data_IF_523807438583
#
_entry.id   IF_523807438583
#
_cell.length_a   1.000
_cell.length_b   1.000
_cell.length_c   1.000
_cell.angle_alpha   90.00
_cell.angle_beta   90.00
_cell.angle_gamma   90.00
#
_symmetry.space_group_name_H-M   'P 1'
#
loop_
_entity.id
_entity.type
_entity.pdbx_description
1 polymer ?
#
# COMPACT_ATOMS: atom_id res chain seq x y z
N UNK A 1 24.63 3.80 -8.40
CA UNK A 1 23.15 3.29 -9.12
C UNK A 1 22.47 2.93 -7.50
N UNK A 2 21.38 3.96 -7.69
CA UNK A 2 20.63 3.60 -6.23
C UNK A 2 19.37 2.45 -6.26
N UNK A 3 19.24 1.39 -5.18
CA UNK A 3 18.27 0.35 -5.88
C UNK A 3 17.20 1.03 -6.13
N UNK A 4 16.28 0.11 -6.59
CA UNK A 4 14.98 0.17 -6.78
C UNK A 4 13.55 -0.06 -5.65
N UNK A 5 14.45 -0.45 -4.79
CA UNK A 5 13.63 -0.58 -3.34
C UNK A 5 13.40 1.17 -2.75
N UNK A 6 14.80 2.16 -3.16
CA UNK A 6 14.67 3.21 -2.90
C UNK A 6 13.77 4.23 -3.74
N UNK A 7 14.01 3.86 -4.69
CA UNK A 7 12.46 4.61 -5.65
C UNK A 7 11.55 4.22 -5.32
N UNK A 8 11.11 3.17 -4.64
CA UNK A 8 9.91 3.09 -4.53
C UNK A 8 8.83 3.55 -3.15
N UNK A 9 10.23 3.58 -2.08
CA UNK A 9 9.77 4.26 -0.73
C UNK A 9 9.83 5.66 -1.06
N UNK A 10 10.62 6.33 -1.98
CA UNK A 10 10.59 7.77 -2.29
C UNK A 10 9.20 8.22 -3.16
N UNK A 11 9.21 7.36 -3.86
CA UNK A 11 7.80 7.80 -4.48
C UNK A 11 6.83 7.81 -3.69
N UNK A 12 6.43 6.76 -2.84
CA UNK A 12 5.73 6.35 -2.49
C UNK A 12 5.43 6.96 -0.90
N UNK A 13 6.33 8.00 -0.55
CA UNK A 13 6.67 8.74 0.06
C UNK A 13 6.23 9.82 -0.06
N UNK A 14 6.60 10.38 -1.22
CA UNK A 14 5.80 12.13 -2.12
C UNK A 14 4.78 11.97 -2.80
N UNK A 15 3.96 10.42 -2.97
CA UNK A 15 2.79 10.20 -3.62
C UNK A 15 1.69 10.58 -1.96
N UNK A 16 2.11 9.87 -1.19
CA UNK A 16 1.55 9.96 0.42
C UNK A 16 1.62 11.31 0.55
N UNK A 17 2.55 12.03 0.71
CA UNK A 17 2.81 13.55 0.94
C UNK A 17 1.87 14.11 0.68
N UNK A 18 1.90 14.16 -0.77
CA UNK A 18 1.30 15.39 -1.67
C UNK A 18 -0.17 14.76 -1.68
N UNK A 19 -0.89 13.46 -2.09
CA UNK A 19 -2.04 13.01 -1.97
C UNK A 19 -2.86 12.78 -1.02
N UNK A 20 -2.28 12.71 0.31
CA UNK A 20 -2.73 12.11 1.78
C UNK A 20 -3.32 13.59 2.54
N UNK A 21 -3.11 14.65 1.70
CA UNK A 21 -3.35 15.82 2.51
C UNK A 21 -3.53 15.62 3.93
N UNK A 22 -2.48 15.41 4.51
CA UNK A 22 -1.98 15.03 6.05
C UNK A 22 -1.58 16.90 6.72
N UNK A 23 -2.66 17.54 7.27
CA UNK A 23 -2.56 18.77 7.89
C UNK A 23 -1.24 18.63 8.79
N UNK A 24 -1.01 17.32 9.48
CA UNK A 24 -0.09 17.39 10.34
C UNK A 24 1.38 17.47 10.01
N UNK A 25 1.34 17.54 8.38
CA UNK A 25 2.89 17.44 7.89
C UNK A 25 3.83 18.50 8.38
N UNK A 26 4.82 18.65 9.19
CA UNK A 26 5.43 19.92 9.12
C UNK A 26 6.19 19.58 8.10
N UNK A 27 5.76 20.81 6.79
CA UNK A 27 7.25 21.27 6.10
C UNK A 27 8.02 21.75 6.10
N UNK A 28 8.94 21.43 6.39
CA UNK A 28 10.60 22.43 6.80
C UNK A 28 10.64 23.56 6.20
N UNK A 29 10.57 24.65 7.15
CA UNK A 29 10.73 25.93 6.60
C UNK A 29 11.93 26.28 5.71
N UNK A 30 11.83 26.52 4.13
CA UNK A 30 12.97 26.98 2.97
C UNK A 30 13.20 25.55 2.77
N UNK A 31 12.67 24.96 1.93
CA UNK A 31 12.84 24.42 0.81
C UNK A 31 13.81 24.72 -0.21
N UNK A 32 14.87 24.43 -0.04
CA UNK A 32 16.24 25.23 -0.98
C UNK A 32 16.69 23.86 -1.79
N UNK A 33 17.51 24.06 -3.31
CA UNK A 33 18.27 23.47 -4.27
C UNK A 33 17.07 22.56 -4.69
N UNK A 34 17.16 21.51 -5.68
CA UNK A 34 16.83 20.94 -6.85
C UNK A 34 15.64 19.85 -6.03
N UNK A 35 14.92 19.26 -6.71
CA UNK A 35 14.01 18.50 -6.61
C UNK A 35 14.08 17.25 -5.78
N UNK A 36 15.42 16.90 -5.97
CA UNK A 36 15.72 15.68 -5.19
C UNK A 36 16.45 16.15 -3.83
N UNK A 37 17.50 16.74 -3.80
CA UNK A 37 17.74 17.72 -2.91
C UNK A 37 16.52 17.91 -1.75
N UNK A 38 15.38 18.80 -2.00
CA UNK A 38 14.24 19.05 -1.10
C UNK A 38 13.81 17.81 -0.70
N UNK A 39 13.57 16.76 -1.65
CA UNK A 39 12.63 15.48 -1.78
C UNK A 39 13.55 14.87 -0.41
N UNK A 40 15.10 14.72 -0.81
CA UNK A 40 15.92 14.12 0.41
C UNK A 40 15.54 14.64 1.80
N UNK A 41 15.57 16.21 1.81
CA UNK A 41 15.01 16.32 3.29
C UNK A 41 13.80 16.07 3.60
N UNK A 42 13.26 16.30 3.02
CA UNK A 42 11.42 16.21 3.81
C UNK A 42 11.35 14.42 4.00
N UNK A 43 12.08 13.94 3.72
CA UNK A 43 12.18 12.14 3.41
C UNK A 43 13.01 12.01 5.07
N UNK A 44 13.90 12.54 5.05
CA UNK A 44 14.98 12.28 6.61
C UNK A 44 14.30 13.23 7.46
N UNK A 45 12.90 14.22 7.24
CA UNK A 45 12.61 14.78 8.42
C UNK A 45 11.35 13.75 8.49
N UNK A 46 10.82 12.88 7.52
CA UNK A 46 9.49 12.61 7.71
C UNK A 46 9.21 11.21 7.81
N UNK A 47 10.16 10.42 6.94
CA UNK A 47 10.13 9.13 6.50
C UNK A 47 11.28 8.06 7.52
N UNK A 48 11.69 8.50 9.02
CA UNK A 48 11.89 7.57 10.09
C UNK A 48 11.17 7.31 10.68
N UNK A 49 10.75 5.70 10.95
CA UNK A 49 10.13 5.03 11.77
C UNK A 49 10.61 3.61 11.11
N UNK A 50 11.69 2.99 11.87
CA UNK A 50 12.15 1.60 11.47
C UNK A 50 11.09 1.00 12.57
N UNK A 51 11.03 -0.38 12.29
CA UNK A 51 10.57 -0.96 14.03
C UNK A 51 11.29 -1.17 14.81
N UNK A 52 12.87 -1.08 14.61
CA UNK A 52 13.82 -0.89 15.45
C UNK A 52 13.64 1.09 16.69
N UNK A 53 12.84 1.99 16.01
CA UNK A 53 12.84 3.17 16.52
C UNK A 53 12.37 2.85 18.13
N UNK A 54 12.79 3.47 18.78
CA UNK A 54 12.55 3.31 20.27
C UNK A 54 11.20 3.86 21.08
N UNK A 55 10.45 5.03 20.11
CA UNK A 55 9.13 5.17 20.30
C UNK A 55 8.20 3.73 19.63
N UNK A 56 8.69 3.40 18.51
CA UNK A 56 7.75 1.90 18.14
C UNK A 56 8.24 0.88 19.37
N UNK A 57 9.84 0.55 19.55
CA UNK A 57 9.80 -0.60 20.59
C UNK A 57 9.34 -0.08 22.23
N UNK A 58 9.14 1.16 22.18
CA UNK A 58 8.32 1.34 23.57
C UNK A 58 6.80 0.88 23.55
N UNK A 59 5.73 1.21 22.42
CA UNK A 59 4.74 1.14 22.32
C UNK A 59 4.54 -0.35 22.05
N UNK A 60 5.41 -1.19 21.55
CA UNK A 60 4.93 -2.34 21.64
C UNK A 60 5.74 -3.17 23.04
N UNK A 61 6.27 -2.62 23.74
CA UNK A 61 6.56 -3.30 25.11
C UNK A 61 5.42 -2.74 25.83
N UNK A 62 4.96 -1.73 25.65
CA UNK A 62 3.59 -1.67 26.17
C UNK A 62 2.18 -2.16 26.02
N UNK A 63 2.28 -2.41 24.55
CA UNK A 63 1.45 -3.66 24.09
C UNK A 63 1.55 -4.93 24.45
N UNK A 64 3.02 -5.54 24.75
CA UNK A 64 3.37 -6.66 25.27
C UNK A 64 2.64 -6.86 26.76
N UNK A 65 3.11 -5.83 27.46
CA UNK A 65 2.84 -6.21 29.25
C UNK A 65 1.34 -6.31 29.46
N UNK A 66 0.37 -5.85 27.97
CA UNK A 66 -1.12 -5.34 28.07
C UNK A 66 -1.36 -6.91 27.71
N UNK A 67 -0.66 -7.60 26.66
CA UNK A 67 -1.33 -9.02 26.10
C UNK A 67 -0.71 -10.35 26.91
N UNK A 68 0.05 -9.51 28.12
CA UNK A 68 1.01 -10.53 28.94
C UNK A 68 -0.14 -10.80 29.95
N UNK A 69 -1.15 -10.30 30.33
CA UNK A 69 -1.63 -9.92 31.25
C UNK A 69 -3.25 -11.42 31.07
N UNK A 70 -2.88 -11.44 29.80
CA UNK A 70 -3.94 -12.55 29.58
C UNK A 70 -3.65 -13.89 28.75
N UNK A 71 -2.75 -13.52 27.79
CA UNK A 71 -2.23 -14.23 26.84
C UNK A 71 -0.63 -14.46 27.25
N UNK A 72 0.39 -15.91 27.02
CA UNK A 72 1.52 -16.54 26.96
C UNK A 72 1.49 -17.04 25.75
N UNK A 73 3.35 -16.51 25.31
CA UNK A 73 3.37 -17.57 23.97
C UNK A 73 2.75 -16.86 22.43
N UNK A 74 2.19 -16.09 22.86
CA UNK A 74 1.70 -15.39 21.65
C UNK A 74 2.99 -14.79 20.93
N UNK A 75 2.55 -14.58 19.72
CA UNK A 75 3.68 -13.75 18.42
C UNK A 75 3.07 -12.55 18.01
N UNK A 76 3.69 -11.74 18.27
CA UNK A 76 3.12 -10.12 17.59
C UNK A 76 3.81 -9.58 16.62
N UNK A 77 3.22 -9.53 15.36
CA UNK A 77 4.07 -9.10 14.29
C UNK A 77 3.42 -7.50 14.05
N UNK A 78 4.29 -7.01 13.61
CA UNK A 78 3.79 -5.50 13.34
C UNK A 78 3.55 -5.96 11.15
N UNK A 79 2.58 -5.08 11.03
CA UNK A 79 2.41 -4.97 9.39
C UNK A 79 2.18 -3.69 9.32
N UNK A 80 1.45 -3.16 8.03
CA UNK A 80 0.73 -2.22 7.51
C UNK A 80 1.90 -1.27 7.07
N UNK A 81 2.10 -0.01 7.55
CA UNK A 81 2.68 0.74 6.22
C UNK A 81 4.42 1.01 6.86
N UNK A 82 5.22 1.02 8.64
CA UNK A 82 5.72 0.13 9.55
C UNK A 82 6.10 -0.96 9.04
N UNK A 83 5.41 -1.89 9.06
CA UNK A 83 6.16 -3.06 8.53
C UNK A 83 6.53 -3.04 7.17
N UNK A 84 6.03 -2.56 5.89
CA UNK A 84 6.38 -2.21 4.81
C UNK A 84 7.77 -1.32 4.61
N UNK A 85 8.27 -0.30 5.98
CA UNK A 85 9.33 0.15 5.78
C UNK A 85 8.79 1.93 5.10
N UNK A 86 7.77 2.00 5.15
CA UNK A 86 6.82 2.98 4.26
C UNK A 86 6.38 4.26 5.66
N UNK A 87 6.44 3.53 6.85
CA UNK A 87 5.88 4.58 7.84
C UNK A 87 6.57 6.30 8.09
N UNK A 88 5.48 6.71 8.37
CA UNK A 88 5.95 8.21 8.70
C UNK A 88 6.10 8.58 10.01
N UNK A 89 6.33 9.49 11.04
CA UNK A 89 6.07 9.68 12.28
C UNK A 89 4.89 9.73 12.58
N UNK A 90 3.63 10.21 11.64
CA UNK A 90 2.21 9.77 12.27
C UNK A 90 1.60 8.82 11.40
N UNK A 91 2.16 7.86 10.86
CA UNK A 91 1.37 6.46 10.49
C UNK A 91 1.29 5.46 11.78
N UNK A 92 0.28 5.22 11.58
CA UNK A 92 -0.53 4.20 12.96
C UNK A 92 0.58 2.77 12.89
N UNK A 93 0.43 2.25 13.91
CA UNK A 93 0.95 0.92 14.21
C UNK A 93 0.15 -0.27 14.08
N UNK A 94 0.18 -0.58 13.08
CA UNK A 94 -0.89 -2.01 12.83
C UNK A 94 0.05 -3.07 13.46
N UNK A 95 -1.03 -3.96 14.12
CA UNK A 95 -0.18 -5.43 14.79
C UNK A 95 -1.04 -6.02 14.34
N UNK A 96 -0.69 -7.33 14.11
CA UNK A 96 -0.98 -9.09 14.08
C UNK A 96 -0.88 -9.50 14.96
N UNK A 97 -1.82 -10.03 16.17
CA UNK A 97 -1.02 -10.94 17.73
C UNK A 97 -1.90 -12.70 16.90
N UNK A 98 -0.67 -13.89 16.80
CA UNK A 98 -0.80 -15.26 16.64
C UNK A 98 -1.10 -15.79 17.88
N UNK A 99 -1.89 -15.91 18.47
CA UNK A 99 -2.15 -16.80 19.80
C UNK A 99 -1.61 -18.41 19.59
N UNK A 100 -1.03 -19.27 20.36
CA UNK A 100 -0.69 -20.35 19.99
C UNK A 100 -1.38 -21.74 20.03
N UNK A 101 -3.19 -21.13 20.63
CA UNK A 101 -4.29 -22.08 20.60
C UNK A 101 -5.60 -21.29 20.26
N UNK A 102 -5.11 -20.42 18.93
CA UNK A 102 -6.47 -19.63 18.47
C UNK A 102 -7.11 -20.91 17.56
N UNK A 103 -8.85 -20.77 18.81
CA UNK A 103 -9.76 -21.26 17.15
C UNK A 103 -10.49 -20.33 16.66
N UNK A 104 -10.44 -19.96 15.04
CA UNK A 104 -11.13 -18.86 14.46
C UNK A 104 -12.54 -18.84 15.09
N UNK A 105 -13.23 -19.48 15.47
CA UNK A 105 -14.57 -19.73 16.63
C UNK A 105 -14.24 -18.56 18.28
N UNK A 106 -13.32 -18.17 18.36
CA UNK A 106 -13.24 -17.75 19.17
C UNK A 106 -12.91 -16.48 19.25
N UNK A 107 -12.67 -15.98 18.19
CA UNK A 107 -12.50 -14.54 17.48
C UNK A 107 -13.32 -13.17 18.26
N UNK A 108 -14.51 -13.55 18.74
CA UNK A 108 -15.73 -12.83 19.22
C UNK A 108 -15.13 -12.66 20.91
N UNK A 109 -14.59 -13.72 21.29
CA UNK A 109 -14.23 -13.75 22.58
C UNK A 109 -12.82 -13.10 23.00
N UNK A 110 -11.55 -13.25 21.79
CA UNK A 110 -10.57 -12.60 21.93
C UNK A 110 -10.25 -10.99 21.79
N UNK A 111 -11.40 -10.66 21.03
CA UNK A 111 -11.60 -9.26 20.54
C UNK A 111 -12.48 -8.46 22.02
N UNK A 112 -13.09 -9.29 22.88
CA UNK A 112 -13.96 -8.99 24.12
C UNK A 112 -13.02 -8.73 25.08
N UNK A 113 -12.38 -9.63 25.26
CA UNK A 113 -11.00 -9.39 26.36
C UNK A 113 -10.22 -8.59 26.30
N UNK A 114 -9.61 -8.39 24.66
CA UNK A 114 -8.55 -7.83 24.28
C UNK A 114 -9.44 -6.23 24.68
N UNK A 115 -10.51 -5.88 24.42
CA UNK A 115 -10.83 -4.59 24.68
C UNK A 115 -11.16 -4.41 26.33
N UNK A 116 -11.27 -5.31 26.90
CA UNK A 116 -11.00 -5.38 28.70
C UNK A 116 -9.83 -4.82 28.87
N UNK A 117 -9.04 -5.15 28.40
CA UNK A 117 -7.55 -5.09 28.77
C UNK A 117 -6.64 -3.58 28.33
N UNK A 118 -7.41 -3.07 27.30
CA UNK A 118 -6.77 -2.01 26.79
C UNK A 118 -8.10 -1.13 27.54
N UNK A 119 -9.44 -0.93 27.82
CA UNK A 119 -10.25 0.04 28.72
C UNK A 119 -9.72 0.02 29.81
N UNK A 120 -8.96 -0.70 30.72
CA UNK A 120 -8.34 -1.02 31.93
C UNK A 120 -7.23 -0.26 32.28
N UNK A 121 -6.71 0.35 30.74
CA UNK A 121 -5.17 1.07 31.01
C UNK A 121 -5.14 2.44 30.16
N UNK A 122 -6.61 3.26 30.37
CA UNK A 122 -6.44 4.87 29.84
C UNK A 122 -5.42 5.54 29.61
N UNK A 123 -4.19 5.28 30.86
CA UNK A 123 -2.80 5.97 30.54
C UNK A 123 -2.22 5.47 29.45
N UNK A 124 -2.31 4.26 28.95
CA UNK A 124 -2.13 3.82 28.00
C UNK A 124 -2.26 3.96 26.13
N UNK A 125 -3.79 3.87 26.36
CA UNK A 125 -5.23 3.85 25.34
C UNK A 125 -5.89 4.76 25.28
N UNK A 126 -5.60 6.33 24.47
CA UNK A 126 -6.65 7.28 24.25
C UNK A 126 -8.03 6.89 23.60
N UNK A 127 -9.31 6.27 23.90
CA UNK A 127 -10.39 6.03 23.23
C UNK A 127 -10.48 4.77 22.24
N UNK A 128 -10.18 3.56 23.19
CA UNK A 128 -10.12 2.49 22.23
C UNK A 128 -11.19 2.25 21.25
N UNK A 129 -11.24 2.50 20.43
CA UNK A 129 -11.97 2.20 19.19
C UNK A 129 -12.01 0.68 18.29
N UNK A 130 -12.53 -0.48 18.45
CA UNK A 130 -12.71 -1.00 17.28
C UNK A 130 -13.04 -0.62 15.79
N UNK A 131 -11.92 -0.63 15.58
CA UNK A 131 -12.59 -0.01 13.76
C UNK A 131 -12.17 -0.95 13.06
N UNK A 132 -13.44 -1.44 12.34
CA UNK A 132 -13.53 -2.60 11.29
C UNK A 132 -12.57 -1.46 10.04
N UNK A 133 -10.98 -1.50 10.10
CA UNK A 133 -10.12 -0.94 9.23
C UNK A 133 -10.34 -0.55 7.97
N UNK A 134 -11.10 0.94 8.68
CA UNK A 134 -11.17 1.62 7.39
C UNK A 134 -11.60 3.49 8.00
N UNK A 135 -9.39 3.73 7.59
CA UNK A 135 -9.74 5.13 7.94
C UNK A 135 -10.46 6.38 7.25
N UNK A 136 -11.47 6.76 7.98
CA UNK A 136 -11.83 8.08 7.12
C UNK A 136 -10.80 9.82 7.04
N UNK A 137 -10.49 10.03 5.92
CA UNK A 137 -10.18 11.15 5.56
C UNK A 137 -10.57 11.52 4.59
N UNK A 138 -10.51 12.99 3.84
CA UNK A 138 -12.14 13.86 3.12
C UNK A 138 -11.55 12.95 1.72
N UNK A 139 -10.84 12.17 1.33
CA UNK A 139 -10.53 12.08 -0.14
C UNK A 139 -9.77 10.62 -0.34
N UNK A 140 -9.57 9.50 0.92
CA UNK A 140 -8.70 8.16 0.51
C UNK A 140 -9.25 7.49 -0.01
N UNK A 141 -8.41 6.88 -1.39
CA UNK A 141 -7.78 5.47 -1.69
C UNK A 141 -6.85 5.02 -0.26
N UNK A 142 -6.88 4.13 -0.08
CA UNK A 142 -6.53 3.35 1.53
C UNK A 142 -4.47 3.70 1.18
N UNK A 143 -3.97 4.01 1.84
CA UNK A 143 -2.60 3.95 1.80
C UNK A 143 -1.88 2.83 0.81
N UNK A 144 -2.30 1.59 1.54
CA UNK A 144 -2.28 0.33 0.30
C UNK A 144 -2.82 0.57 -0.96
N UNK A 145 -4.12 1.18 -1.04
CA UNK A 145 -4.38 1.28 -2.69
C UNK A 145 -2.86 2.55 -3.69
N UNK A 146 -2.91 3.48 -3.27
CA UNK A 146 -1.75 4.21 -3.76
C UNK A 146 -0.13 3.53 -3.80
N UNK A 147 -0.03 2.63 -3.07
CA UNK A 147 0.96 2.02 -2.68
C UNK A 147 0.89 0.71 -4.39
N UNK A 148 0.09 0.19 -4.46
CA UNK A 148 -0.44 -0.28 -5.68
C UNK A 148 -0.68 -0.08 -6.77
N UNK A 149 -1.04 1.51 -7.26
CA UNK A 149 -1.17 2.06 -8.44
C UNK A 149 0.66 2.47 -8.62
N UNK A 150 1.52 2.67 -8.04
CA UNK A 150 3.04 3.36 -7.70
C UNK A 150 3.75 2.22 -8.30
N UNK A 151 3.53 0.94 -7.76
CA UNK A 151 3.71 -0.65 -8.02
C UNK A 151 3.66 -0.64 -9.69
N UNK A 152 2.21 -0.88 -10.10
CA UNK A 152 1.82 -0.91 -11.16
C UNK A 152 2.42 0.25 -12.52
N UNK A 153 2.47 1.64 -12.12
CA UNK A 153 3.21 2.44 -12.57
C UNK A 153 4.65 2.10 -13.09
N UNK A 154 5.24 1.87 -12.19
CA UNK A 154 6.82 1.35 -11.70
C UNK A 154 6.99 0.26 -12.92
N UNK A 155 5.90 -1.01 -12.96
CA UNK A 155 5.77 -1.83 -14.09
C UNK A 155 5.70 -1.43 -15.36
N UNK A 156 4.67 -0.42 -15.65
CA UNK A 156 5.03 0.51 -16.79
C UNK A 156 6.31 0.64 -16.87
N UNK A 157 7.44 0.90 -16.29
CA UNK A 157 8.26 1.39 -16.61
C UNK A 157 9.40 0.78 -17.02
N UNK A 158 9.30 -0.85 -16.14
CA UNK A 158 10.07 -1.33 -16.28
C UNK A 158 11.16 -1.19 -15.39
N UNK A 159 10.67 -0.75 -14.31
CA UNK A 159 11.17 -0.70 -12.99
C UNK A 159 11.32 -1.50 -12.15
N UNK A 160 9.74 -2.23 -11.72
CA UNK A 160 9.94 -3.30 -10.89
C UNK A 160 9.04 -4.90 -11.90
N UNK A 161 8.88 -5.88 -11.36
CA UNK A 161 8.79 -6.95 -11.84
C UNK A 161 6.97 -6.95 -11.36
N UNK A 162 6.45 -7.57 -12.29
CA UNK A 162 5.03 -8.00 -12.38
C UNK A 162 4.86 -8.92 -10.96
N UNK A 163 3.62 -9.52 -10.52
CA UNK A 163 3.47 -9.74 -9.01
C UNK A 163 3.92 -11.67 -9.67
N UNK A 164 3.22 -11.83 -10.67
CA UNK A 164 3.10 -13.17 -11.60
C UNK A 164 4.54 -13.31 -11.78
N UNK A 165 5.79 -12.26 -12.06
CA UNK A 165 7.06 -12.30 -12.72
C UNK A 165 7.79 -12.85 -10.86
N UNK A 166 7.51 -12.59 -10.06
CA UNK A 166 8.06 -12.34 -8.40
C UNK A 166 7.65 -13.95 -7.76
N UNK A 167 6.01 -14.49 -8.48
CA UNK A 167 5.92 -15.86 -7.81
C UNK A 167 5.70 -16.77 -8.24
N UNK A 168 6.01 -16.89 -9.93
CA UNK A 168 6.16 -18.38 -10.67
C UNK A 168 6.76 -18.79 -10.50
N UNK A 169 8.17 -18.95 -9.85
CA UNK A 169 9.12 -19.90 -9.50
C UNK A 169 9.50 -20.10 -7.67
N UNK A 170 8.20 -19.46 -7.16
CA UNK A 170 8.45 -19.77 -5.57
C UNK A 170 7.53 -20.44 -5.18
N UNK A 171 8.60 -20.84 -4.11
CA UNK A 171 7.87 -22.09 -2.87
C UNK A 171 6.18 -21.67 -2.54
N UNK A 172 5.58 -22.27 -2.90
CA UNK A 172 3.96 -21.92 -2.86
C UNK A 172 3.85 -21.51 -1.47
N UNK A 173 3.81 -20.65 -0.86
CA UNK A 173 3.21 -20.41 0.79
C UNK A 173 1.75 -19.60 0.53
N UNK A 174 0.80 -20.82 0.71
CA UNK A 174 -0.71 -20.44 0.52
C UNK A 174 -1.15 -19.51 2.08
N UNK A 175 -1.53 -18.70 2.10
CA UNK A 175 -2.74 -17.95 3.11
C UNK A 175 -3.25 -17.44 2.52
N UNK A 176 -5.04 -18.49 3.04
CA UNK A 176 -6.02 -18.35 2.73
C UNK A 176 -6.32 -18.62 0.90
N UNK A 177 -5.87 -19.44 0.66
CA UNK A 177 -5.63 -19.88 -1.02
C UNK A 177 -5.07 -18.91 -1.62
N UNK A 178 -4.27 -17.89 -1.05
CA UNK A 178 -3.54 -17.52 -1.82
C UNK A 178 -1.77 -17.74 -2.00
N UNK A 179 -1.34 -17.64 -2.92
CA UNK A 179 0.22 -17.32 -2.66
C UNK A 179 0.59 -16.62 -2.17
N UNK A 180 0.74 -16.12 -1.39
CA UNK A 180 1.82 -14.92 -0.64
C UNK A 180 3.52 -14.94 -0.80
N UNK A 181 4.09 -15.90 -1.04
CA UNK A 181 5.40 -16.54 -1.24
C UNK A 181 5.90 -15.32 -2.52
N UNK A 182 6.92 -14.87 -2.46
CA UNK A 182 7.55 -14.70 -3.41
C UNK A 182 9.32 -15.21 -3.64
N UNK A 183 10.22 -14.97 -5.01
CA UNK A 183 11.90 -14.99 -4.67
C UNK A 183 11.94 -13.46 -5.20
N UNK A 184 12.93 -13.52 -4.64
CA UNK A 184 13.72 -12.09 -4.94
C UNK A 184 14.60 -12.21 -5.88
N UNK A 185 14.16 -11.38 -7.17
CA UNK A 185 14.47 -11.88 -8.48
C UNK A 185 15.83 -10.39 -8.96
N UNK A 186 16.60 -10.84 -9.07
CA UNK A 186 17.67 -9.95 -9.65
C UNK A 186 17.30 -8.85 -10.82
N UNK A 187 16.25 -7.71 -10.70
CA UNK A 187 15.54 -6.99 -11.79
C UNK A 187 16.69 -6.25 -12.04
N UNK A 188 17.13 -6.17 -13.14
CA UNK A 188 17.69 -5.07 -14.62
C UNK A 188 17.09 -4.32 -14.80
N UNK A 189 16.88 -2.81 -14.43
CA UNK A 189 15.99 -1.40 -15.09
C UNK A 189 16.90 -1.28 -16.69
N UNK A 190 16.21 -0.98 -17.51
CA UNK A 190 17.06 0.18 -18.18
C UNK A 190 16.75 1.60 -18.14
N UNK A 191 15.16 1.81 -17.40
CA UNK A 191 14.93 2.94 -17.12
C UNK A 191 16.25 4.07 -16.83
N UNK A 192 15.96 5.23 -16.87
CA UNK A 192 16.87 6.21 -16.61
C UNK A 192 16.36 7.75 -16.05
N UNK A 193 15.11 7.54 -16.10
CA UNK A 193 14.02 8.73 -15.90
C UNK A 193 14.58 8.97 -14.31
N UNK A 194 14.59 10.12 -13.55
CA UNK A 194 14.89 10.87 -12.41
C UNK A 194 13.30 11.04 -11.87
N UNK A 195 13.48 11.06 -10.32
CA UNK A 195 12.36 10.54 -10.04
C UNK A 195 11.33 11.89 -9.90
N UNK A 196 12.39 12.88 -10.41
CA UNK A 196 11.29 14.04 -10.62
C UNK A 196 10.06 13.54 -12.05
N UNK A 197 11.19 13.18 -12.89
CA UNK A 197 10.35 12.45 -14.23
C UNK A 197 9.33 11.45 -13.88
N UNK A 198 10.17 10.91 -13.07
CA UNK A 198 9.05 9.20 -12.51
C UNK A 198 7.68 9.50 -11.95
N UNK A 199 7.86 11.02 -10.73
CA UNK A 199 6.43 11.18 -10.20
C UNK A 199 6.11 12.00 -11.05
N UNK A 200 6.45 13.06 -11.84
CA UNK A 200 4.90 13.77 -12.72
C UNK A 200 5.13 12.81 -13.84
N UNK A 201 5.57 11.64 -14.15
CA UNK A 201 4.90 10.81 -15.19
C UNK A 201 4.07 9.81 -14.70
N UNK A 202 4.06 9.72 -13.37
CA UNK A 202 3.04 9.03 -12.39
C UNK A 202 1.23 9.90 -12.73
N UNK A 203 1.91 11.02 -11.74
CA UNK A 203 0.21 11.83 -12.43
C UNK A 203 -0.07 12.06 -13.14
N UNK A 204 0.98 12.01 -14.69
CA UNK A 204 0.47 12.04 -16.15
C UNK A 204 -0.45 10.94 -16.48
N UNK A 205 -0.01 9.76 -15.96
CA UNK A 205 -0.21 8.44 -16.32
C UNK A 205 -1.77 8.36 -15.86
N UNK A 206 -1.59 8.41 -14.51
CA UNK A 206 -3.33 8.18 -13.94
C UNK A 206 -4.10 9.14 -14.28
N UNK A 207 -3.53 10.56 -14.71
CA UNK A 207 -4.45 11.27 -15.24
C UNK A 207 -4.93 11.24 -16.71
N UNK A 208 -4.61 10.41 -17.62
CA UNK A 208 -4.96 9.95 -18.63
C UNK A 208 -5.57 8.23 -18.60
N UNK A 209 -5.37 7.81 -17.75
CA UNK A 209 -5.86 5.81 -17.46
C UNK A 209 -7.18 6.02 -17.45
N UNK A 210 -7.83 4.82 -18.45
CA UNK A 210 -9.00 4.72 -18.91
C UNK A 210 -9.36 3.51 -17.49
N UNK A 211 -9.89 4.08 -16.19
CA UNK A 211 -10.67 3.88 -15.37
C UNK A 211 -11.89 2.73 -15.59
N UNK A 212 -12.38 2.87 -17.21
CA UNK A 212 -13.61 2.63 -17.81
C UNK A 212 -13.51 1.31 -18.46
N UNK A 213 -12.40 1.06 -18.87
CA UNK A 213 -12.20 0.01 -19.85
C UNK A 213 -10.82 -0.90 -19.34
N UNK A 214 -10.36 0.02 -18.53
CA UNK A 214 -9.34 -0.69 -17.52
C UNK A 214 -9.11 -1.32 -16.38
N UNK A 215 -8.49 -1.95 -16.03
CA UNK A 215 -8.29 -2.37 -14.44
C UNK A 215 -6.74 -2.27 -14.04
N UNK A 216 -6.50 -1.93 -12.75
CA UNK A 216 -4.80 -1.67 -12.28
C UNK A 216 -4.99 -3.17 -11.98
N UNK A 217 -3.71 -4.00 -12.69
CA UNK A 217 -3.84 -5.48 -12.28
C UNK A 217 -1.94 -5.46 -11.96
N UNK A 218 -1.17 -4.96 -10.81
CA UNK A 218 0.15 -5.36 -10.04
C UNK A 218 0.34 -6.54 -10.48
N UNK A 219 -0.32 -7.51 -10.27
CA UNK A 219 -0.24 -8.87 -10.58
C UNK A 219 0.41 -9.31 -11.84
N UNK A 220 -0.36 -9.05 -12.92
CA UNK A 220 -0.03 -9.37 -14.43
C UNK A 220 1.08 -8.22 -14.90
N UNK A 221 1.38 -6.58 -14.03
CA UNK A 221 1.71 -5.90 -14.53
C UNK A 221 1.20 -5.41 -16.00
N UNK A 222 0.58 -5.08 -16.33
CA UNK A 222 -0.17 -4.49 -17.67
C UNK A 222 -1.76 -4.52 -17.19
N UNK A 223 -2.33 -3.19 -17.97
CA UNK A 223 -3.47 -2.88 -17.90
C UNK A 223 -4.28 -4.23 -18.22
N UNK A 224 -5.75 -4.65 -17.16
CA UNK A 224 -6.23 -5.29 -17.91
C UNK A 224 -8.10 -4.78 -18.44
N UNK A 225 -8.62 -5.44 -19.22
CA UNK A 225 -9.67 -5.10 -19.92
C UNK A 225 -10.62 -5.31 -19.10
N UNK A 226 -11.57 -4.40 -18.18
CA UNK A 226 -13.01 -4.78 -17.74
C UNK A 226 -13.92 -5.94 -18.12
N UNK A 227 -13.83 -6.85 -19.05
CA UNK A 227 -14.57 -7.47 -20.14
C UNK A 227 -13.45 -8.95 -20.37
N UNK A 228 -12.25 -8.94 -19.55
CA UNK A 228 -11.35 -9.68 -19.36
C UNK A 228 -12.05 -11.15 -18.52
N UNK A 229 -11.85 -12.52 -18.74
CA UNK A 229 -11.71 -13.61 -17.97
C UNK A 229 -11.51 -13.41 -17.07
N UNK A 230 -12.40 -14.16 -15.73
CA UNK A 230 -11.28 -14.30 -13.90
C UNK A 230 -10.22 -14.83 -14.92
N UNK A 231 -10.30 -16.09 -15.50
CA UNK A 231 -8.68 -16.83 -15.69
C UNK A 231 -7.61 -15.72 -15.65
N UNK A 232 -7.47 -14.75 -16.19
CA UNK A 232 -6.41 -13.73 -16.23
C UNK A 232 -5.88 -12.94 -15.36
N UNK A 233 -6.71 -12.94 -14.00
CA UNK A 233 -6.61 -12.79 -12.66
C UNK A 233 -6.03 -13.57 -11.79
N UNK A 234 -6.47 -14.88 -12.32
CA UNK A 234 -5.73 -16.08 -11.52
C UNK A 234 -4.76 -16.99 -12.06
N UNK A 235 -5.08 -16.59 -13.31
CA UNK A 235 -3.13 -17.16 -14.16
C UNK A 235 -3.62 -16.97 -15.64
N UNK A 236 -2.92 -16.28 -16.03
CA UNK A 236 -2.86 -15.52 -17.30
C UNK A 236 -2.27 -16.97 -18.25
N UNK A 237 -3.22 -16.95 -19.73
CA UNK A 237 -3.64 -18.05 -20.24
C UNK A 237 -2.23 -18.54 -20.89
N UNK A 238 -1.22 -17.49 -20.85
CA UNK A 238 0.47 -17.53 -21.44
C UNK A 238 0.71 -18.75 -20.26
N UNK A 239 0.31 -18.91 -19.63
CA UNK A 239 0.40 -19.83 -17.97
C UNK A 239 0.40 -21.94 -17.93
N UNK A 240 0.51 -22.31 -19.00
CA UNK A 240 -0.06 -23.65 -19.26
C UNK A 240 0.27 -24.86 -17.81
N UNK A 241 1.57 -24.43 -17.74
CA UNK A 241 3.19 -24.85 -16.71
C UNK A 241 2.81 -24.70 -15.41
N UNK A 242 2.03 -23.84 -15.02
CA UNK A 242 1.62 -23.39 -13.70
C UNK A 242 1.12 -24.13 -12.45
N UNK A 243 2.35 -24.72 -11.82
CA UNK A 243 1.36 -26.50 -10.77
C UNK A 243 1.51 -25.41 -10.18
N UNK A 244 2.00 -24.52 -9.57
CA UNK A 244 2.23 -24.41 -7.85
C UNK A 244 0.94 -23.34 -7.30
N UNK A 245 0.29 -22.66 -8.33
CA UNK A 245 -1.19 -21.82 -8.19
C UNK A 245 -2.05 -22.94 -7.83
N UNK A 246 -2.01 -24.18 -8.64
CA UNK A 246 -3.29 -25.27 -8.54
C UNK A 246 -3.26 -25.75 -6.95
N UNK A 247 -2.20 -25.56 -6.28
CA UNK A 247 -1.73 -26.00 -5.18
C UNK A 247 -2.52 -25.11 -4.49
N UNK A 248 -2.60 -23.90 -4.30
CA UNK A 248 -3.27 -23.30 -3.67
C UNK A 248 -4.84 -22.70 -3.69
N UNK A 249 -5.02 -22.42 -4.91
CA UNK A 249 -6.74 -22.12 -5.43
C UNK A 249 -7.35 -23.30 -5.45
N UNK A 250 -6.67 -24.84 -5.55
CA UNK A 250 -7.62 -25.55 -4.79
C UNK A 250 -8.28 -26.05 -3.35
N UNK A 251 -7.09 -25.03 -2.58
CA UNK A 251 -7.91 -25.05 -1.29
C UNK A 251 -8.65 -23.85 -1.29
N UNK A 252 -9.31 -22.89 -2.30
CA UNK A 252 -9.83 -21.81 -1.94
C UNK A 252 -11.39 -22.53 -2.11
N UNK A 253 -12.02 -22.41 -0.84
CA UNK A 253 -13.66 -23.33 -0.95
C UNK A 253 -14.83 -22.98 -1.95
N UNK A 254 -14.38 -21.68 -3.03
CA UNK A 254 -14.84 -21.42 -4.00
C UNK A 254 -14.09 -20.80 -5.29
N UNK A 255 -13.57 -21.49 -5.80
CA UNK A 255 -12.93 -21.19 -7.34
C UNK A 255 -13.63 -21.03 -8.31
N UNK A 256 -15.33 -21.58 -8.55
CA UNK A 256 -15.67 -21.19 -8.75
C UNK A 256 -16.78 -19.60 -8.32
N UNK A 257 -16.43 -19.13 -7.63
CA UNK A 257 -17.33 -17.84 -7.33
C UNK A 257 -16.59 -16.62 -7.00
N UNK A 258 -14.81 -16.26 -7.15
CA UNK A 258 -14.21 -15.52 -7.64
C UNK A 258 -14.63 -14.19 -8.48
N UNK A 259 -15.87 -13.58 -7.79
CA UNK A 259 -16.26 -12.12 -8.77
C UNK A 259 -16.00 -11.39 -8.22
N UNK A 260 -14.75 -11.19 -9.16
CA UNK A 260 -14.06 -9.59 -8.82
C UNK A 260 -15.02 -8.66 -9.30
N UNK A 261 -15.33 -7.72 -7.62
CA UNK A 261 -16.15 -6.91 -8.42
C UNK A 261 -15.71 -5.60 -9.05
N UNK A 262 -15.90 -5.47 -10.32
CA UNK A 262 -15.65 -5.01 -11.07
C UNK A 262 -17.07 -3.25 -11.29
N UNK A 263 -17.66 -3.23 -10.25
CA UNK A 263 -18.88 -2.53 -10.46
C UNK A 263 -18.15 -0.45 -10.08
N UNK A 264 -16.96 -0.81 -9.52
CA UNK A 264 -16.38 0.55 -8.86
C UNK A 264 -15.54 1.04 -10.24
N UNK A 265 -15.81 2.58 -10.16
CA UNK A 265 -15.03 3.53 -11.17
C UNK A 265 -13.86 3.14 -11.50
N UNK A 266 -13.37 3.06 -10.21
CA UNK A 266 -11.58 2.69 -10.20
C UNK A 266 -11.78 1.00 -9.81
N UNK A 267 -10.70 0.30 -10.25
CA UNK A 267 -10.87 -0.75 -9.70
C UNK A 267 -9.08 -1.30 -9.93
N UNK A 268 -8.48 -1.75 -8.94
CA UNK A 268 -7.16 -2.08 -8.56
C UNK A 268 -6.95 -3.29 -7.66
N UNK A 269 -5.98 -4.04 -8.42
CA UNK A 269 -5.98 -5.41 -7.50
C UNK A 269 -4.84 -5.33 -6.89
N UNK A 270 -5.62 -5.81 -5.28
CA UNK A 270 -4.60 -6.65 -4.66
C UNK A 270 -3.61 -7.85 -5.01
N UNK A 271 -2.36 -7.44 -5.12
CA UNK A 271 -1.08 -8.23 -5.70
C UNK A 271 -1.06 -10.13 -4.99
N UNK A 272 -1.67 -9.86 -4.05
CA UNK A 272 -1.90 -11.48 -3.33
C UNK A 272 -3.37 -12.03 -3.61
N UNK A 273 -3.90 -10.92 -3.05
CA UNK A 273 -6.04 -11.32 -2.96
C UNK A 273 -6.30 -10.80 -4.41
N UNK A 274 -5.97 -11.90 -5.33
CA UNK A 274 -6.23 -11.38 -6.91
C UNK A 274 -8.01 -11.37 -6.93
N UNK A 275 -8.60 -11.63 -6.05
CA UNK A 275 -10.15 -11.53 -6.04
C UNK A 275 -10.24 -9.92 -5.61
N UNK A 276 -9.09 -9.76 -4.96
CA UNK A 276 -10.03 -8.32 -3.97
C UNK A 276 -9.51 -6.48 -4.37
N UNK A 277 -10.15 -6.04 -4.67
CA UNK A 277 -10.39 -4.62 -5.20
C UNK A 277 -9.69 -3.63 -4.19
N UNK A 278 -9.01 -2.93 -3.80
CA UNK A 278 -8.43 -2.47 -3.16
C UNK A 278 -9.05 -0.96 -2.89
N UNK A 279 -9.77 -0.63 -3.91
CA UNK A 279 -10.34 0.84 -4.20
C UNK A 279 -12.15 0.62 -3.90
N UNK A 280 -12.51 -0.30 -3.64
CA UNK A 280 -13.89 -0.71 -3.69
C UNK A 280 -14.99 0.30 -2.67
N UNK A 281 -13.64 0.85 -2.39
CA UNK A 281 -14.70 2.16 -1.23
C UNK A 281 -14.32 3.54 -1.96
N UNK A 282 -14.18 3.22 -3.07
CA UNK A 282 -13.98 4.94 -3.55
C UNK A 282 -15.34 5.05 -4.53
N UNK A 283 -16.06 6.20 -3.67
CA UNK A 283 -17.05 6.72 -4.18
C UNK A 283 -17.13 7.51 -5.48
N UNK A 284 -17.88 7.94 -6.30
CA UNK A 284 -17.39 8.59 -7.50
C UNK A 284 -17.29 10.26 -7.05
N UNK A 285 -17.77 10.90 -5.64
CA UNK A 285 -16.75 12.17 -5.72
C UNK A 285 -15.53 11.73 -4.99
N UNK A 286 -15.39 10.81 -4.49
CA UNK A 286 -13.47 10.69 -4.50
C UNK A 286 -12.82 9.99 -5.55
N UNK A 287 -13.56 9.49 -6.20
CA UNK A 287 -13.10 9.01 -7.89
C UNK A 287 -13.02 10.45 -8.72
N UNK A 288 -13.64 11.12 -8.92
CA UNK A 288 -13.88 12.74 -9.16
C UNK A 288 -12.53 13.61 -8.75
N UNK A 289 -12.51 13.82 -7.44
CA UNK A 289 -11.51 14.32 -6.71
C UNK A 289 -10.14 13.55 -7.10
N UNK A 290 -9.85 12.46 -7.16
CA UNK A 290 -8.67 12.26 -7.57
C UNK A 290 -8.18 11.91 -9.06
N UNK A 291 -8.98 12.00 -9.81
CA UNK A 291 -8.85 12.24 -11.25
C UNK A 291 -8.66 13.89 -11.43
N UNK A 292 -9.68 14.31 -10.64
CA UNK A 292 -8.85 15.92 -10.66
C UNK A 292 -7.75 16.68 -10.02
N UNK A 293 -7.21 15.74 -8.90
CA UNK A 293 -5.50 15.80 -8.35
C UNK A 293 -4.86 15.53 -9.52
N UNK A 294 -4.73 13.99 -10.23
CA UNK A 294 -4.14 13.76 -11.28
C UNK A 294 -3.72 14.47 -12.26
N UNK A 295 -4.67 15.37 -12.43
CA UNK A 295 -4.61 16.20 -13.76
C UNK A 295 -4.07 17.33 -13.28
N UNK A 296 -4.47 17.92 -12.35
CA UNK A 296 -3.96 19.34 -11.94
C UNK A 296 -2.31 19.09 -11.46
N UNK A 297 -2.19 18.27 -10.70
CA UNK A 297 -0.43 17.92 -10.45
C UNK A 297 0.08 17.66 -11.33
N UNK A 298 -0.47 16.96 -12.57
CA UNK A 298 0.22 16.62 -13.82
C UNK A 298 0.92 17.98 -14.50
N UNK A 299 -0.29 18.68 -14.78
CA UNK A 299 -0.05 20.09 -15.46
C UNK A 299 1.04 21.03 -14.53
N UNK A 300 1.08 20.77 -12.93
CA UNK A 300 1.85 21.00 -12.29
C UNK A 300 3.21 20.97 -12.38
N UNK A 301 3.81 19.39 -13.15
CA UNK A 301 5.20 19.22 -13.21
C UNK A 301 5.92 19.72 -14.79
N UNK A 302 4.85 19.81 -15.95
CA UNK A 302 4.71 20.70 -17.00
C UNK A 302 5.22 21.95 -16.82
N UNK A 303 4.49 22.55 -16.04
CA UNK A 303 4.19 24.13 -15.96
C UNK A 303 5.65 24.94 -15.21
N UNK A 304 6.09 23.87 -14.15
CA UNK A 304 6.59 24.71 -12.64
C UNK A 304 7.92 24.22 -13.09
N UNK A 305 8.99 24.96 -12.97
CA UNK A 305 10.68 24.26 -12.67
C UNK A 305 10.49 23.02 -11.53
N UNK A 306 11.07 22.31 -11.91
CA UNK A 306 11.44 21.39 -10.66
C UNK A 306 11.66 22.36 -9.37
N UNK A 307 12.63 22.56 -9.38
CA UNK A 307 12.79 23.33 -7.62
C UNK A 307 11.59 24.17 -6.76
N UNK A 308 10.68 24.21 -7.63
CA UNK A 308 9.41 25.34 -7.23
C UNK A 308 8.27 23.84 -6.62
N UNK A 309 8.57 22.99 -7.24
CA UNK A 309 7.06 21.79 -7.31
C UNK A 309 6.46 21.24 -5.88
N UNK A 310 8.00 20.92 -5.04
CA UNK A 310 7.96 20.71 -4.11
C UNK A 310 6.78 21.44 -3.08
N UNK A 311 7.60 23.05 -2.90
CA UNK A 311 6.91 23.80 -2.71
C UNK A 311 5.42 24.51 -2.92
N UNK A 312 5.31 24.04 -4.42
CA UNK A 312 3.70 24.06 -4.80
C UNK A 312 2.30 23.07 -4.46
N UNK A 313 3.24 22.23 -4.35
CA UNK A 313 2.49 20.99 -3.90
C UNK A 313 1.84 20.81 -2.56
N UNK A 314 3.26 21.36 -1.62
CA UNK A 314 3.35 20.97 -0.21
C UNK A 314 2.21 22.18 0.01
N UNK A 315 2.46 23.64 -0.58
CA UNK A 315 1.82 24.67 -0.32
C UNK A 315 0.27 24.72 -0.70
N UNK A 316 -0.34 23.89 -1.16
CA UNK A 316 -1.80 23.46 -1.99
C UNK A 316 -2.07 22.69 -0.53
N UNK A 317 -1.45 21.50 0.05
CA UNK A 317 -2.11 20.73 1.10
C UNK A 317 -2.33 21.83 2.70
N UNK A 318 -2.17 22.94 2.88
CA UNK A 318 -2.15 23.50 4.51
C UNK A 318 -3.56 24.49 4.09
N UNK A 319 -4.18 24.73 2.85
CA UNK A 319 -4.95 25.41 3.08
C UNK A 319 -6.54 24.38 2.38
#
# INVERSE_FOLDING_TARGET
MVAPTIYISLLCGVAVLVLCDSAELYVPQGLAGDFDSQLQHILEEQLILSPQDPVITRALADVRATLDQRWTGYELIVYGSLGAGLGTRGSDLDLAVRLPTFNASDGLYVLTELMKLIKNQPELYARPRIHDVTGHGPVFLPGYGLYMLIIFYLQQKNLVPSGYMIQVNSTAHCIEGWNVDFNELPYNTTNTESLHQLLGGFFKYYSEFNFEEYLVTPFTGRPTPRNASTDIFMCPKECTSYNNTKNCTMQHPNVDTCIYNFDSEISIQDIFRRDENVAIWMTHERVTKFKHLMKSTAAMFEDLPSGEILSALLGKAIR
#
